data_IF_968032896518
#
_entry.id   IF_968032896518
#
_cell.length_a   1.000
_cell.length_b   1.000
_cell.length_c   1.000
_cell.angle_alpha   90.00
_cell.angle_beta   90.00
_cell.angle_gamma   90.00
#
_symmetry.space_group_name_H-M   'P 1'
#
loop_
_entity.id
_entity.type
_entity.pdbx_description
1 polymer ?
#
# COMPACT_ATOMS: atom_id res chain seq x y z
N UNK A 1 11.00 27.16 30.76
CA UNK A 1 9.92 25.40 31.60
C UNK A 1 9.44 25.07 29.80
N UNK A 2 9.63 23.74 29.67
CA UNK A 2 8.97 23.70 28.36
C UNK A 2 7.59 22.81 29.33
N UNK A 3 6.76 23.59 28.99
CA UNK A 3 4.80 22.89 29.04
C UNK A 3 5.10 21.98 27.67
N UNK A 4 4.59 20.66 28.38
CA UNK A 4 4.49 20.04 27.21
C UNK A 4 3.24 20.26 26.86
N UNK A 5 3.41 21.00 25.95
CA UNK A 5 1.40 21.43 25.90
C UNK A 5 0.94 19.88 25.29
N UNK A 6 0.36 19.18 26.04
CA UNK A 6 -0.63 18.22 25.70
C UNK A 6 -1.57 18.64 24.39
N UNK A 7 -1.77 17.85 23.19
CA UNK A 7 -2.31 17.88 22.55
C UNK A 7 -3.94 18.03 22.74
N UNK A 8 -4.24 18.78 21.76
CA UNK A 8 -6.64 18.94 22.38
C UNK A 8 -6.89 17.86 22.50
N UNK A 9 -8.09 17.56 22.69
CA UNK A 9 -8.98 16.56 22.47
C UNK A 9 -9.17 16.31 21.17
N UNK A 10 -9.50 17.58 20.17
CA UNK A 10 -9.84 16.80 18.75
C UNK A 10 -8.84 16.41 17.96
N UNK A 11 -7.29 17.07 18.37
CA UNK A 11 -5.97 16.81 17.89
C UNK A 11 -6.26 15.36 18.17
N UNK A 12 -5.85 14.96 19.34
CA UNK A 12 -6.09 13.23 19.67
C UNK A 12 -6.97 12.41 18.59
N UNK A 13 -8.42 12.76 18.52
CA UNK A 13 -9.52 11.80 17.64
C UNK A 13 -9.19 12.54 15.81
N UNK A 14 -8.10 13.67 15.77
CA UNK A 14 -7.85 13.61 14.38
C UNK A 14 -6.59 12.82 13.71
N UNK A 15 -5.87 12.75 14.89
CA UNK A 15 -4.46 11.89 14.66
C UNK A 15 -4.93 10.06 14.84
N UNK A 16 -6.34 9.73 15.36
CA UNK A 16 -6.96 8.25 15.39
C UNK A 16 -7.30 8.19 14.45
N UNK A 17 -8.02 9.02 14.01
CA UNK A 17 -9.24 8.83 12.68
C UNK A 17 -7.84 8.54 11.09
N UNK A 18 -7.08 9.69 11.48
CA UNK A 18 -6.21 9.37 10.46
C UNK A 18 -5.12 7.91 10.20
N UNK A 19 -5.18 7.50 11.74
CA UNK A 19 -4.01 6.29 11.79
C UNK A 19 -4.90 5.05 11.19
N UNK A 20 -6.47 5.47 11.54
CA UNK A 20 -7.57 4.17 10.88
C UNK A 20 -7.47 4.22 9.58
N UNK A 21 -7.59 5.64 9.06
CA UNK A 21 -7.54 5.19 7.45
C UNK A 21 -6.37 5.10 6.83
N UNK A 22 -5.35 5.13 7.55
CA UNK A 22 -3.79 4.59 7.27
C UNK A 22 -4.16 3.20 7.06
N UNK A 23 -4.20 2.46 8.08
CA UNK A 23 -4.42 0.90 8.38
C UNK A 23 -5.31 0.36 7.31
N UNK A 24 -6.41 0.88 7.09
CA UNK A 24 -7.57 0.71 6.23
C UNK A 24 -6.58 0.44 4.52
N UNK A 25 -6.12 1.66 4.17
CA UNK A 25 -5.03 1.51 2.72
C UNK A 25 -4.25 0.46 2.74
N UNK A 26 -3.53 0.40 4.07
CA UNK A 26 -2.57 -0.79 4.03
C UNK A 26 -3.00 -2.35 4.01
N UNK A 27 -4.26 -2.49 4.67
CA UNK A 27 -5.07 -3.59 4.37
C UNK A 27 -5.11 -3.82 2.63
N UNK A 28 -5.82 -2.40 2.03
CA UNK A 28 -6.38 -2.60 0.97
C UNK A 28 -4.92 -2.85 -0.34
N UNK A 29 -3.87 -2.13 0.06
CA UNK A 29 -2.79 -2.33 -0.89
C UNK A 29 -2.07 -3.75 -0.53
N UNK A 30 -2.13 -4.85 0.67
CA UNK A 30 -1.77 -6.06 0.82
C UNK A 30 -2.71 -7.11 0.11
N UNK A 31 -3.93 -6.72 -0.18
CA UNK A 31 -4.63 -7.79 -0.71
C UNK A 31 -4.69 -7.40 -2.03
N UNK A 32 -4.66 -5.80 -3.12
CA UNK A 32 -4.43 -5.66 -4.22
C UNK A 32 -2.80 -6.35 -4.52
N UNK A 33 -2.17 -6.64 -3.58
CA UNK A 33 -0.25 -7.10 -4.10
C UNK A 33 -0.89 -9.19 -4.33
N UNK A 34 -1.67 -9.36 -3.61
CA UNK A 34 -2.03 -10.42 -3.57
C UNK A 34 -3.00 -11.04 -4.95
N UNK A 35 -3.92 -9.86 -5.19
CA UNK A 35 -4.49 -10.46 -6.22
C UNK A 35 -3.61 -9.67 -7.66
N UNK A 36 -2.49 -9.06 -7.59
CA UNK A 36 -1.58 -8.69 -8.80
C UNK A 36 -0.58 -10.04 -8.52
N UNK A 37 -0.34 -10.62 -7.57
CA UNK A 37 0.60 -12.01 -7.72
C UNK A 37 0.02 -12.95 -8.36
N UNK A 38 -1.19 -13.08 -8.07
CA UNK A 38 -2.25 -14.37 -8.56
C UNK A 38 -2.62 -14.31 -10.44
N UNK A 39 -2.51 -12.76 -10.79
CA UNK A 39 -2.49 -13.00 -12.31
C UNK A 39 -1.67 -12.99 -12.51
N UNK A 40 -0.69 -12.52 -12.50
CA UNK A 40 0.84 -12.85 -12.88
C UNK A 40 1.19 -14.51 -13.28
N UNK A 41 0.67 -14.81 -11.98
CA UNK A 41 0.57 -16.56 -12.11
C UNK A 41 -0.13 -17.08 -12.77
N UNK A 42 -1.25 -16.93 -13.09
CA UNK A 42 -1.78 -17.01 -14.06
C UNK A 42 -1.65 -16.80 -15.63
N UNK A 43 -0.88 -15.32 -15.95
CA UNK A 43 -0.42 -15.20 -16.93
C UNK A 43 0.86 -16.17 -17.19
N UNK A 44 1.67 -16.58 -15.96
CA UNK A 44 2.88 -17.35 -16.55
C UNK A 44 2.14 -19.00 -17.10
N UNK A 45 1.34 -19.15 -16.34
CA UNK A 45 0.32 -20.58 -17.04
C UNK A 45 -0.11 -20.50 -18.14
N UNK A 46 -0.84 -19.55 -18.73
CA UNK A 46 -1.42 -19.34 -19.69
C UNK A 46 -0.45 -19.41 -21.10
N UNK A 47 0.44 -18.39 -20.81
CA UNK A 47 1.56 -17.74 -21.68
C UNK A 47 2.96 -18.83 -21.99
N UNK A 48 3.06 -19.45 -21.11
CA UNK A 48 4.34 -20.65 -20.97
C UNK A 48 5.31 -20.09 -21.26
N UNK A 49 6.24 -21.18 -22.20
CA UNK A 49 7.05 -20.25 -22.12
C UNK A 49 7.54 -18.91 -23.34
N UNK A 50 6.82 -18.33 -23.51
CA UNK A 50 6.21 -16.95 -24.12
C UNK A 50 5.75 -15.67 -22.86
N UNK A 51 5.74 -16.70 -21.77
CA UNK A 51 5.61 -15.01 -20.74
C UNK A 51 6.10 -14.40 -20.48
N UNK A 52 7.89 -14.16 -21.24
CA UNK A 52 8.76 -13.45 -20.78
C UNK A 52 7.58 -11.22 -21.26
N UNK A 53 7.46 -11.93 -22.72
CA UNK A 53 7.04 -10.74 -23.41
C UNK A 53 5.58 -10.75 -23.16
N UNK A 54 4.55 -12.15 -23.14
CA UNK A 54 3.53 -11.88 -23.54
C UNK A 54 2.94 -10.82 -21.94
N UNK A 55 3.58 -11.58 -20.66
CA UNK A 55 3.21 -11.18 -18.99
C UNK A 55 4.22 -9.88 -18.84
N UNK A 56 4.91 -8.88 -19.63
CA UNK A 56 5.30 -7.81 -19.00
C UNK A 56 5.13 -6.64 -17.98
N UNK A 57 3.75 -6.37 -19.07
CA UNK A 57 3.18 -5.46 -18.01
C UNK A 57 3.09 -5.81 -16.76
N UNK A 58 2.49 -6.91 -16.57
CA UNK A 58 1.74 -7.24 -15.17
C UNK A 58 3.23 -7.33 -14.00
N UNK A 59 3.97 -8.33 -14.70
CA UNK A 59 5.28 -8.11 -14.02
C UNK A 59 5.93 -6.98 -13.83
N UNK A 60 5.88 -6.10 -14.36
CA UNK A 60 6.32 -4.66 -13.86
C UNK A 60 6.11 -3.94 -13.12
N UNK A 61 4.35 -4.00 -13.15
CA UNK A 61 3.73 -3.72 -12.10
C UNK A 61 3.80 -4.73 -10.78
N UNK A 62 3.13 -5.61 -10.71
CA UNK A 62 4.22 -6.71 -9.64
C UNK A 62 5.52 -6.03 -9.04
N UNK A 63 6.71 -5.93 -9.84
CA UNK A 63 8.34 -5.49 -9.75
C UNK A 63 7.77 -4.25 -8.83
N UNK A 64 6.73 -3.23 -9.34
CA UNK A 64 6.86 -2.30 -9.07
C UNK A 64 6.01 -2.03 -7.21
N UNK A 65 5.19 -2.55 -7.01
CA UNK A 65 4.72 -3.11 -6.00
C UNK A 65 5.35 -3.57 -4.78
N UNK A 66 6.08 -4.78 -4.55
CA UNK A 66 7.14 -5.53 -4.13
C UNK A 66 8.68 -4.62 -3.76
N UNK A 67 8.84 -3.37 -4.55
CA UNK A 67 9.96 -2.51 -4.47
C UNK A 67 9.30 -1.30 -3.60
N UNK A 68 8.25 -1.09 -3.49
CA UNK A 68 7.57 -0.03 -2.93
C UNK A 68 7.56 -0.46 -0.92
N UNK A 69 8.02 0.21 0.09
CA UNK A 69 8.26 -0.26 1.26
C UNK A 69 6.46 -0.58 1.96
N UNK A 70 5.65 0.58 0.77
CA UNK A 70 4.59 0.30 1.41
C UNK A 70 3.57 -0.10 0.68
N UNK A 71 4.08 -0.75 -0.38
CA UNK A 71 2.88 -1.70 -1.43
C UNK A 71 1.95 -1.08 -1.92
N UNK A 72 1.71 0.50 -2.35
CA UNK A 72 1.30 1.17 -2.64
C UNK A 72 -0.15 1.81 -1.77
N UNK A 73 0.39 1.77 -0.25
CA UNK A 73 -0.49 2.18 0.80
C UNK A 73 -0.28 3.60 0.78
N UNK A 74 1.36 3.59 0.41
CA UNK A 74 1.68 5.14 0.46
C UNK A 74 2.07 5.48 1.86
N UNK A 75 2.65 6.30 2.26
CA UNK A 75 3.37 7.46 3.47
C UNK A 75 2.09 7.87 4.59
N UNK A 76 2.24 7.59 6.05
CA UNK A 76 0.76 7.73 6.70
C UNK A 76 1.17 9.37 6.59
N UNK A 77 -0.01 9.91 6.33
CA UNK A 77 -0.04 11.67 6.17
C UNK A 77 -0.66 12.73 7.57
N UNK A 78 0.07 12.83 8.27
CA UNK A 78 -0.26 13.49 9.53
C UNK A 78 -1.33 14.65 9.27
N UNK A 79 -2.74 14.81 10.46
CA UNK A 79 -3.57 15.37 9.92
C UNK A 79 -3.18 16.95 10.19
N UNK A 80 -3.12 18.18 9.13
CA UNK A 80 -2.99 19.79 9.53
C UNK A 80 -3.86 20.52 10.81
N UNK A 81 -3.48 21.00 11.38
CA UNK A 81 -3.45 21.44 12.46
C UNK A 81 -3.15 22.92 12.51
#
# INVERSE_FOLDING_TARGET
MYAAQLRSKDDILAIRAAECQYAKRVQLAKETLKVVREDLAMCYRENGVNHKTACKGIREEYAKLIQDPTHGAGYPTPPEF
#
